data_IF_272267187458
#
_entry.id   IF_272267187458
#
_cell.length_a   1.000
_cell.length_b   1.000
_cell.length_c   1.000
_cell.angle_alpha   90.00
_cell.angle_beta   90.00
_cell.angle_gamma   90.00
#
_symmetry.space_group_name_H-M   'P 1'
#
loop_
_entity.id
_entity.type
_entity.pdbx_description
1 polymer ?
#
# COMPACT_ATOMS: atom_id res chain seq x y z
N UNK A 1 62.37 -34.71 50.39
CA UNK A 1 61.93 -33.61 49.04
C UNK A 1 60.73 -34.15 48.46
N UNK A 2 59.62 -33.39 48.76
CA UNK A 2 58.03 -33.68 48.18
C UNK A 2 57.99 -32.22 46.98
N UNK A 3 58.00 -33.04 45.85
CA UNK A 3 57.81 -31.71 45.16
C UNK A 3 56.12 -31.68 44.94
N UNK A 4 55.59 -30.64 45.41
CA UNK A 4 53.95 -30.39 45.33
C UNK A 4 54.19 -29.81 43.69
N UNK A 5 53.36 -30.42 42.88
CA UNK A 5 52.63 -30.40 41.56
C UNK A 5 51.53 -29.33 41.93
N UNK A 6 51.52 -27.93 41.41
CA UNK A 6 49.99 -27.13 41.48
C UNK A 6 49.81 -27.29 40.25
N UNK A 7 48.60 -28.05 39.88
CA UNK A 7 47.49 -28.21 38.94
C UNK A 7 46.91 -26.80 38.78
N UNK A 8 47.46 -25.99 38.01
CA UNK A 8 46.27 -25.14 37.49
C UNK A 8 45.14 -25.10 36.62
N UNK A 9 44.02 -25.17 36.75
CA UNK A 9 42.74 -25.81 36.58
C UNK A 9 42.29 -24.28 35.79
N UNK A 10 42.49 -24.63 34.45
CA UNK A 10 42.04 -23.10 33.49
C UNK A 10 40.71 -23.70 33.19
N UNK A 11 39.62 -22.90 34.02
CA UNK A 11 38.65 -22.38 33.30
C UNK A 11 38.31 -22.26 31.87
N UNK A 12 36.91 -22.91 31.28
CA UNK A 12 36.74 -22.15 29.53
C UNK A 12 36.40 -20.56 30.23
N UNK A 13 36.77 -20.17 29.46
CA UNK A 13 35.58 -18.30 29.47
C UNK A 13 34.39 -18.81 28.64
N UNK A 14 33.24 -18.86 28.92
CA UNK A 14 32.03 -18.85 28.20
C UNK A 14 32.47 -17.47 27.37
N UNK A 15 32.21 -17.49 25.81
CA UNK A 15 32.04 -16.34 25.03
C UNK A 15 30.61 -16.06 25.21
N UNK A 16 30.57 -14.80 24.92
CA UNK A 16 29.13 -13.93 25.25
C UNK A 16 28.00 -14.20 24.15
N UNK A 17 27.61 -14.75 24.27
CA UNK A 17 26.64 -15.72 23.22
C UNK A 17 26.02 -13.72 22.60
N UNK A 18 26.06 -13.90 21.30
CA UNK A 18 25.83 -12.84 20.38
C UNK A 18 24.24 -12.80 20.69
N UNK A 19 23.50 -12.07 21.15
CA UNK A 19 21.87 -12.60 21.11
C UNK A 19 22.08 -12.09 20.00
N UNK A 20 20.95 -12.68 19.14
CA UNK A 20 20.56 -12.39 17.38
C UNK A 20 20.22 -10.65 17.59
N UNK A 21 20.37 -9.93 16.84
CA UNK A 21 20.06 -8.79 16.37
C UNK A 21 18.52 -8.58 16.05
N UNK A 22 17.39 -8.78 16.30
CA UNK A 22 16.30 -8.15 15.86
C UNK A 22 16.40 -7.29 15.06
N UNK A 23 16.61 -7.35 13.68
CA UNK A 23 16.42 -6.16 12.45
C UNK A 23 15.07 -6.20 12.84
N UNK A 24 14.71 -5.42 13.57
CA UNK A 24 13.07 -4.45 13.36
C UNK A 24 12.65 -3.95 12.61
N UNK A 25 12.78 -4.56 11.44
CA UNK A 25 12.39 -3.95 10.23
C UNK A 25 11.22 -2.36 10.55
N UNK A 26 11.88 -1.52 10.00
CA UNK A 26 10.32 -0.58 10.56
C UNK A 26 9.50 -0.60 9.75
N UNK A 27 7.91 -0.78 10.60
CA UNK A 27 6.65 -1.12 10.21
C UNK A 27 6.35 -0.40 8.43
N UNK A 28 6.79 -1.23 7.69
CA UNK A 28 6.79 -1.17 5.90
C UNK A 28 5.25 -0.03 6.01
N UNK A 29 5.25 1.08 4.71
CA UNK A 29 3.81 1.74 4.79
C UNK A 29 3.05 0.58 4.07
N UNK A 30 2.06 0.49 4.46
CA UNK A 30 0.24 -0.25 4.51
C UNK A 30 -0.24 1.00 3.95
N UNK A 31 -0.73 0.31 2.80
CA UNK A 31 -1.30 1.21 2.08
C UNK A 31 -3.06 1.19 1.92
N UNK A 32 -3.98 1.88 3.12
CA UNK A 32 -5.33 2.20 3.08
C UNK A 32 -5.70 2.38 1.86
N UNK A 33 -6.97 2.15 1.72
CA UNK A 33 -8.17 2.22 0.12
C UNK A 33 -9.03 3.49 1.23
N UNK A 34 -9.12 4.60 0.45
CA UNK A 34 -9.56 5.49 0.91
C UNK A 34 -10.23 6.11 -0.21
N UNK A 35 -12.19 6.29 0.35
CA UNK A 35 -12.89 6.21 -1.03
C UNK A 35 -13.97 7.68 -0.69
N UNK A 36 -14.78 8.56 -1.51
CA UNK A 36 -15.79 9.53 -1.47
C UNK A 36 -17.03 8.29 -0.08
N UNK A 37 -17.26 8.77 0.75
CA UNK A 37 -18.55 8.61 1.59
C UNK A 37 -19.74 8.20 0.66
N UNK A 38 -19.92 8.68 -0.22
CA UNK A 38 -21.01 8.16 -1.37
C UNK A 38 -20.98 6.53 -2.03
N UNK A 39 -19.37 6.17 -1.93
CA UNK A 39 -19.13 4.99 -2.27
C UNK A 39 -20.48 3.85 -1.81
N UNK A 40 -20.84 2.89 -3.14
CA UNK A 40 -21.73 1.75 -2.22
C UNK A 40 -20.88 0.92 -1.67
N UNK A 41 -19.93 0.52 -1.44
CA UNK A 41 -19.21 -0.57 -1.13
C UNK A 41 -18.07 -0.46 0.27
N UNK A 42 -17.80 -1.33 1.20
CA UNK A 42 -17.54 -1.74 2.02
C UNK A 42 -16.34 -1.95 2.48
N UNK A 43 -16.35 -3.25 1.34
CA UNK A 43 -15.25 -4.24 0.99
C UNK A 43 -14.77 -4.19 -0.71
N UNK A 44 -14.25 -4.65 -0.77
CA UNK A 44 -13.42 -4.87 -1.81
C UNK A 44 -12.64 -6.68 -2.23
N UNK A 45 -12.64 -6.91 -2.92
CA UNK A 45 -11.74 -8.15 -3.37
C UNK A 45 -10.45 -7.55 -3.84
N UNK A 46 -9.02 -8.24 -3.56
CA UNK A 46 -8.14 -7.61 -4.67
C UNK A 46 -8.46 -7.46 -6.34
N UNK A 47 -8.84 -8.07 -6.85
CA UNK A 47 -9.25 -8.35 -8.00
C UNK A 47 -10.31 -7.11 -8.24
N UNK A 48 -11.31 -6.87 -7.98
CA UNK A 48 -12.10 -5.84 -7.94
C UNK A 48 -11.86 -4.39 -7.92
N UNK A 49 -10.79 -4.37 -6.93
CA UNK A 49 -9.72 -3.35 -6.68
C UNK A 49 -8.55 -2.86 -7.82
N UNK A 50 -8.20 -3.78 -8.28
CA UNK A 50 -6.85 -3.82 -9.90
C UNK A 50 -8.30 -3.21 -10.87
N UNK A 51 -9.19 -4.18 -11.17
CA UNK A 51 -10.52 -3.62 -12.28
C UNK A 51 -10.45 -2.34 -11.88
N UNK A 52 -11.01 -1.31 -10.74
CA UNK A 52 -11.28 -0.19 -10.72
C UNK A 52 -9.81 0.51 -10.70
N UNK A 53 -8.60 0.29 -10.39
CA UNK A 53 -7.69 1.17 -10.85
C UNK A 53 -6.96 0.50 -12.40
N UNK A 54 -6.94 0.10 -12.74
CA UNK A 54 -7.07 -0.53 -14.32
C UNK A 54 -7.84 0.36 -15.34
N UNK A 55 -8.94 0.87 -14.91
CA UNK A 55 -9.66 1.24 -15.98
C UNK A 55 -11.12 0.33 -16.23
N UNK A 56 -11.02 -0.56 -15.93
CA UNK A 56 -11.96 -1.92 -16.18
C UNK A 56 -12.81 -1.75 -15.75
N UNK A 57 -13.06 -1.81 -14.21
CA UNK A 57 -14.11 -1.04 -14.03
C UNK A 57 -14.66 0.95 -13.75
N UNK A 58 -15.36 1.65 -14.59
CA UNK A 58 -15.32 2.68 -14.85
C UNK A 58 -16.83 3.29 -13.88
N UNK A 59 -17.39 2.63 -13.24
CA UNK A 59 -19.00 3.17 -12.45
C UNK A 59 -18.66 2.00 -11.04
N UNK A 60 -19.29 2.85 -10.65
CA UNK A 60 -19.61 1.94 -8.92
C UNK A 60 -21.18 1.66 -8.95
N UNK A 61 -21.83 0.98 -8.17
CA UNK A 61 -23.37 0.42 -8.72
C UNK A 61 -24.14 1.80 -8.51
N UNK A 62 -25.62 2.10 -9.27
CA UNK A 62 -26.21 3.39 -9.37
C UNK A 62 -25.10 4.08 -10.28
N UNK A 63 -24.90 4.01 -11.09
CA UNK A 63 -24.42 4.61 -12.10
C UNK A 63 -23.37 5.94 -11.75
N UNK A 64 -22.67 5.71 -10.42
CA UNK A 64 -21.84 6.78 -9.92
C UNK A 64 -20.53 6.41 -10.46
N UNK A 65 -19.65 7.55 -11.05
CA UNK A 65 -18.59 7.40 -11.98
C UNK A 65 -17.23 7.24 -10.81
N UNK A 66 -16.46 6.21 -11.24
CA UNK A 66 -15.08 5.96 -10.55
C UNK A 66 -14.01 7.12 -10.62
N UNK A 67 -13.90 7.87 -10.17
CA UNK A 67 -12.81 8.81 -9.98
C UNK A 67 -11.58 8.12 -9.18
N UNK A 68 -10.81 7.91 -10.27
CA UNK A 68 -9.48 7.10 -9.35
C UNK A 68 -8.61 8.12 -9.44
N UNK A 69 -7.70 8.47 -8.20
CA UNK A 69 -6.94 9.38 -7.75
C UNK A 69 -5.65 8.75 -6.77
N UNK A 70 -4.05 9.14 -7.84
CA UNK A 70 -3.32 8.21 -7.81
C UNK A 70 -2.01 9.04 -7.21
N UNK A 71 -1.22 8.64 -5.87
CA UNK A 71 -0.17 9.12 -5.38
C UNK A 71 0.97 10.33 -6.61
N UNK A 72 1.54 11.35 -6.21
CA UNK A 72 2.49 11.72 -7.11
C UNK A 72 3.62 10.58 -7.42
N UNK A 73 4.37 10.93 -8.20
CA UNK A 73 5.65 10.00 -9.13
C UNK A 73 6.38 10.63 -8.12
N UNK A 74 7.47 8.91 -6.97
CA UNK A 74 8.70 9.20 -6.56
C UNK A 74 7.86 9.18 -4.76
N UNK A 75 6.62 8.86 -4.39
CA UNK A 75 6.15 8.95 -3.26
C UNK A 75 6.71 6.96 -2.88
N UNK A 76 6.47 6.69 -1.79
CA UNK A 76 6.23 5.74 -1.40
C UNK A 76 5.10 4.88 -1.54
N UNK A 77 4.06 5.56 -1.35
CA UNK A 77 2.47 5.13 -1.67
C UNK A 77 2.24 5.05 -3.17
N UNK A 78 3.19 5.26 -3.93
CA UNK A 78 3.39 5.74 -5.29
C UNK A 78 4.08 4.40 -5.95
N UNK A 79 5.13 3.74 -5.11
CA UNK A 79 5.69 2.63 -5.42
C UNK A 79 5.14 1.65 -5.03
N UNK A 80 4.70 1.72 -3.84
CA UNK A 80 3.25 0.24 -3.58
C UNK A 80 2.30 0.04 -4.08
N UNK A 81 1.49 1.06 -4.77
CA UNK A 81 0.41 1.44 -5.43
C UNK A 81 0.56 0.38 -7.05
N UNK A 82 1.83 0.95 -7.60
CA UNK A 82 2.45 0.40 -8.77
C UNK A 82 2.43 -0.93 -8.53
N UNK A 83 3.06 -1.43 -7.53
CA UNK A 83 3.78 -2.97 -7.26
C UNK A 83 3.02 -3.72 -7.01
N UNK A 84 2.09 -3.46 -5.99
CA UNK A 84 1.00 -4.58 -5.49
C UNK A 84 -0.50 -4.44 -6.03
N UNK A 85 -0.94 -2.98 -6.53
CA UNK A 85 -2.08 -3.17 -7.32
C UNK A 85 -2.53 -3.21 -8.75
N UNK A 86 -0.73 -2.24 -9.42
CA UNK A 86 -1.03 -2.29 -11.17
C UNK A 86 -0.23 -3.41 -11.30
N UNK A 87 0.98 -4.02 -10.95
CA UNK A 87 2.39 -5.29 -11.00
C UNK A 87 2.34 -4.22 -12.26
N UNK A 88 3.05 -3.61 -11.93
CA UNK A 88 3.65 -2.35 -13.24
C UNK A 88 4.81 -1.93 -12.91
N UNK A 89 5.58 -1.13 -13.50
CA UNK A 89 6.85 -0.58 -13.12
C UNK A 89 6.52 1.25 -13.56
N UNK A 90 6.56 2.32 -13.53
CA UNK A 90 6.24 3.08 -13.79
C UNK A 90 6.25 3.51 -15.47
N UNK A 91 7.58 2.93 -16.47
CA UNK A 91 7.38 3.17 -17.25
C UNK A 91 6.21 2.53 -17.61
N UNK A 92 5.90 0.80 -17.06
CA UNK A 92 4.35 0.17 -17.60
C UNK A 92 3.25 0.98 -17.68
N UNK A 93 3.28 1.18 -16.39
CA UNK A 93 1.81 1.96 -16.26
C UNK A 93 1.75 3.21 -17.05
N UNK A 94 2.70 4.10 -17.76
CA UNK A 94 2.48 5.01 -18.66
C UNK A 94 2.42 4.31 -20.56
N UNK A 95 2.76 3.57 -20.25
CA UNK A 95 2.42 2.68 -21.81
C UNK A 95 1.35 1.84 -21.63
N UNK A 96 0.69 1.41 -20.47
CA UNK A 96 -0.55 0.59 -20.64
C UNK A 96 -1.52 2.47 -20.72
N UNK A 97 -1.51 2.90 -20.35
CA UNK A 97 -2.49 3.95 -20.20
C UNK A 97 -2.53 4.95 -21.66
N UNK A 98 -1.16 5.02 -22.21
CA UNK A 98 -0.94 5.46 -23.52
C UNK A 98 -1.99 4.23 -24.52
N UNK A 99 -1.61 2.93 -24.39
CA UNK A 99 -2.61 2.18 -25.23
C UNK A 99 -4.08 2.14 -24.93
N UNK A 100 -4.23 2.18 -23.25
CA UNK A 100 -5.14 1.77 -23.38
C UNK A 100 -6.52 3.31 -24.24
N UNK A 101 -5.55 3.87 -23.28
CA UNK A 101 -6.71 6.03 -24.17
C UNK A 101 -6.46 5.77 -25.86
N UNK A 102 -5.88 5.31 -25.88
CA UNK A 102 -5.30 5.36 -27.55
C UNK A 102 -6.53 4.02 -28.64
N UNK A 103 -7.01 3.17 -27.73
CA UNK A 103 -7.72 2.37 -28.51
C UNK A 103 -9.20 2.65 -27.71
N UNK A 104 -9.31 3.69 -26.92
CA UNK A 104 -10.82 4.46 -26.59
C UNK A 104 -11.47 3.59 -25.17
N UNK A 105 -10.42 2.75 -25.04
CA UNK A 105 -10.88 1.42 -23.53
C UNK A 105 -11.23 2.62 -22.47
N UNK A 106 -10.35 4.06 -21.92
CA UNK A 106 -10.59 4.96 -21.40
C UNK A 106 -10.80 5.88 -21.82
N UNK A 107 -11.07 7.34 -21.30
CA UNK A 107 -11.08 8.50 -21.70
C UNK A 107 -10.21 9.45 -21.13
N UNK A 108 -9.29 8.64 -20.37
CA UNK A 108 -8.34 9.22 -19.66
C UNK A 108 -7.29 8.34 -18.65
N UNK A 109 -6.01 8.71 -18.45
CA UNK A 109 -5.17 7.90 -17.15
C UNK A 109 -5.94 8.92 -15.96
N UNK A 110 -5.74 7.57 -14.72
CA UNK A 110 -6.19 8.19 -13.29
C UNK A 110 -5.45 9.40 -13.07
N UNK A 111 -6.16 10.34 -12.40
CA UNK A 111 -5.61 11.89 -12.00
C UNK A 111 -4.36 11.84 -10.93
N UNK A 112 -3.26 12.10 -11.23
CA UNK A 112 -2.18 12.11 -10.63
C UNK A 112 -2.06 13.30 -9.62
N UNK A 113 -2.20 12.94 -8.19
CA UNK A 113 -1.89 14.19 -7.38
C UNK A 113 -0.85 14.54 -6.85
N UNK A 114 -1.18 16.24 -6.46
CA UNK A 114 0.31 17.16 -5.77
C UNK A 114 1.15 16.31 -4.92
N UNK A 115 -0.02 15.85 -4.01
CA UNK A 115 0.38 15.67 -2.48
C UNK A 115 -0.80 14.77 -1.94
N UNK A 116 -0.59 13.88 -1.20
CA UNK A 116 -1.47 12.60 -0.46
C UNK A 116 -2.44 13.95 0.03
N UNK A 117 -2.20 14.92 0.89
CA UNK A 117 -3.28 15.57 1.48
C UNK A 117 -4.18 16.03 0.37
N UNK A 118 -3.74 16.72 -0.79
CA UNK A 118 -4.66 17.14 -1.64
C UNK A 118 -5.65 15.68 -2.37
N UNK A 119 -5.40 14.54 -2.45
CA UNK A 119 -5.79 13.42 -2.79
C UNK A 119 -6.89 13.20 -1.89
N UNK A 120 -6.80 13.50 -0.19
CA UNK A 120 -7.92 13.38 0.92
C UNK A 120 -8.66 14.29 0.60
N UNK A 121 -8.12 15.55 -0.23
CA UNK A 121 -9.25 16.66 -0.17
C UNK A 121 -10.26 16.49 -1.53
N UNK A 122 -9.33 16.00 -2.62
CA UNK A 122 -10.39 16.06 -3.56
C UNK A 122 -11.39 14.60 -3.30
N UNK A 123 -10.76 13.33 -2.53
CA UNK A 123 -11.88 12.07 -2.07
C UNK A 123 -12.94 12.83 -1.59
N UNK A 124 -12.78 13.56 -0.96
CA UNK A 124 -13.74 14.27 0.23
C UNK A 124 -14.97 14.78 -0.39
N UNK A 125 -14.35 15.65 -2.09
CA UNK A 125 -15.28 16.59 -2.58
C UNK A 125 -15.89 15.74 -3.66
N UNK A 126 -15.19 14.88 -4.40
CA UNK A 126 -15.66 14.12 -5.33
C UNK A 126 -16.55 12.70 -5.25
N UNK A 127 -18.10 12.78 -5.47
CA UNK A 127 -18.34 11.38 -4.89
C UNK A 127 -17.77 10.33 -6.76
N UNK A 128 -17.83 9.29 -5.71
CA UNK A 128 -16.94 8.24 -6.47
C UNK A 128 -15.38 8.10 -6.26
N UNK A 129 -14.86 8.97 -5.94
CA UNK A 129 -13.48 9.26 -6.13
C UNK A 129 -13.02 8.04 -4.95
N UNK A 130 -11.95 7.62 -5.57
CA UNK A 130 -11.23 6.40 -4.89
C UNK A 130 -9.44 6.60 -5.10
N UNK A 131 -8.71 6.81 -3.46
CA UNK A 131 -7.43 7.00 -3.78
C UNK A 131 -7.23 6.01 -2.50
N UNK A 132 -5.54 5.69 -2.46
CA UNK A 132 -4.92 5.24 -1.25
C UNK A 132 -4.54 6.60 -0.29
N UNK A 133 -4.19 5.70 0.87
CA UNK A 133 -3.77 6.54 1.96
C UNK A 133 -2.25 5.68 2.57
N UNK A 134 -1.40 6.34 3.20
CA UNK A 134 -0.75 5.63 4.41
C UNK A 134 -1.30 4.97 4.92
N UNK A 135 -1.90 4.19 5.75
CA UNK A 135 -2.55 3.18 6.94
C UNK A 135 -2.37 4.64 8.32
N UNK A 136 -1.19 4.59 8.46
CA UNK A 136 -0.66 5.14 9.67
C UNK A 136 -1.33 6.53 9.66
N UNK A 137 -1.59 7.68 8.57
CA UNK A 137 -1.92 8.58 8.46
C UNK A 137 -3.55 8.71 7.64
N UNK A 138 -4.34 8.33 7.75
CA UNK A 138 -5.53 8.13 7.22
C UNK A 138 -6.02 9.44 7.43
N UNK A 139 -6.59 10.17 6.30
CA UNK A 139 -7.40 11.44 6.63
C UNK A 139 -8.45 11.50 7.29
N UNK A 140 -9.10 12.87 8.23
CA UNK A 140 -10.33 12.75 8.80
C UNK A 140 -11.32 12.67 7.69
N UNK A 141 -12.63 12.36 7.62
CA UNK A 141 -13.62 12.29 6.53
C UNK A 141 -13.77 11.77 5.50
N UNK A 142 -12.98 10.30 5.44
CA UNK A 142 -13.26 9.87 3.71
C UNK A 142 -13.69 8.39 4.53
N UNK A 143 -14.03 7.71 3.77
CA UNK A 143 -14.35 6.07 3.75
C UNK A 143 -13.28 5.40 3.49
N UNK A 144 -12.93 4.33 4.63
CA UNK A 144 -12.04 3.52 4.44
C UNK A 144 -12.46 2.29 3.95
N UNK A 145 -11.48 1.43 2.65
CA UNK A 145 -12.16 0.16 2.52
C UNK A 145 -11.82 -1.25 3.01
N UNK A 146 -12.16 -1.99 3.61
CA UNK A 146 -11.58 -3.12 3.19
C UNK A 146 -11.51 -3.66 2.18
N UNK A 147 -9.98 -4.69 2.46
CA UNK A 147 -9.37 -5.33 1.06
C UNK A 147 -10.06 -6.99 1.67
N UNK A 148 -10.41 -7.69 0.86
CA UNK A 148 -10.69 -9.20 0.87
C UNK A 148 -11.23 -9.65 2.45
N UNK A 149 -12.09 -8.46 2.77
CA UNK A 149 -12.56 -8.57 4.06
C UNK A 149 -11.51 -8.28 5.69
N UNK A 150 -10.16 -7.14 5.21
CA UNK A 150 -9.36 -6.94 5.88
C UNK A 150 -9.40 -6.02 6.15
N UNK A 151 -9.54 -5.29 6.92
CA UNK A 151 -7.91 -3.70 6.93
C UNK A 151 -7.07 -3.34 6.82
N UNK A 152 -6.59 -2.13 6.85
CA UNK A 152 -5.02 -2.08 6.67
C UNK A 152 -4.25 -2.48 8.29
N UNK A 153 -4.72 -2.60 8.81
CA UNK A 153 -4.21 -2.69 10.41
C UNK A 153 -4.00 -4.42 10.73
N UNK A 154 -4.93 -5.45 9.64
CA UNK A 154 -4.74 -6.38 10.28
C UNK A 154 -3.70 -7.39 9.57
N UNK A 155 -3.29 -8.36 10.05
CA UNK A 155 -2.69 -9.35 9.69
C UNK A 155 -2.72 -10.16 8.46
N UNK A 156 -2.38 -10.25 7.18
CA UNK A 156 -2.07 -10.66 5.90
C UNK A 156 -3.20 -9.96 4.97
N UNK A 157 -3.10 -8.50 5.83
CA UNK A 157 -3.71 -7.38 4.71
C UNK A 157 -2.68 -7.31 2.93
N UNK A 158 -3.44 -7.28 1.98
CA UNK A 158 -2.72 -7.53 0.52
C UNK A 158 -1.70 -6.21 0.01
N UNK A 159 -2.24 -5.36 1.08
CA UNK A 159 -1.74 -4.00 0.41
C UNK A 159 -0.30 -3.41 1.61
N UNK A 160 0.68 -4.29 1.54
CA UNK A 160 1.91 -4.19 3.15
C UNK A 160 3.28 -4.26 1.49
#
# INVERSE_FOLDING_TARGET
MRALVLTILLAPMGAPGTAPDLVVEPPGIRLAIVAHGEVPVDDLSLAELRKIFLGDRQFWEGDLRVVVLVPPTGSSERALLLGKVYEKTESQYRHYWIAKVFREEAQSAPKRVVSMRVAADLVRQIPGAISVADSSKIPPGVKVLRIDGKSAADEGYPLR
#
